data_IF_810600070280
#
_entry.id   IF_810600070280
#
_cell.length_a   1.000
_cell.length_b   1.000
_cell.length_c   1.000
_cell.angle_alpha   90.00
_cell.angle_beta   90.00
_cell.angle_gamma   90.00
#
_symmetry.space_group_name_H-M   'P 1'
#
loop_
_entity.id
_entity.type
_entity.pdbx_description
1 polymer ?
#
# COMPACT_ATOMS: atom_id res chain seq x y z
N UNK A 1 -6.67 10.47 20.70
CA UNK A 1 -6.68 10.87 19.31
C UNK A 1 -8.08 9.81 18.76
N UNK A 2 -8.98 11.11 18.44
CA UNK A 2 -9.99 10.06 17.71
C UNK A 2 -10.14 9.80 16.15
N UNK A 3 -9.26 10.45 15.73
CA UNK A 3 -8.62 10.78 14.02
C UNK A 3 -7.41 9.72 14.03
N UNK A 4 -7.17 9.12 15.00
CA UNK A 4 -5.59 8.03 14.70
C UNK A 4 -6.18 7.14 13.59
N UNK A 5 -5.21 6.71 12.52
CA UNK A 5 -4.93 5.79 12.13
C UNK A 5 -4.16 4.15 13.24
N UNK A 6 -4.95 3.21 12.85
CA UNK A 6 -4.35 2.46 13.92
C UNK A 6 -4.29 0.83 12.63
N UNK A 7 -2.83 1.01 12.93
CA UNK A 7 -2.05 -0.62 12.24
C UNK A 7 -1.80 -1.46 12.90
N UNK A 8 -1.90 -2.41 12.40
CA UNK A 8 -0.70 -3.61 13.58
C UNK A 8 0.30 -4.14 12.61
N UNK A 9 1.21 -4.37 13.50
CA UNK A 9 2.27 -5.23 12.73
C UNK A 9 2.87 -6.12 13.66
N UNK A 10 3.67 -6.72 13.66
CA UNK A 10 4.18 -7.68 14.67
C UNK A 10 5.27 -8.70 13.48
N UNK A 11 6.26 -9.49 14.05
CA UNK A 11 7.42 -10.32 13.64
C UNK A 11 7.06 -11.66 14.14
N UNK A 12 7.08 -13.13 14.03
CA UNK A 12 6.70 -14.37 14.60
C UNK A 12 5.42 -14.50 15.02
N UNK A 13 5.28 -15.07 16.65
CA UNK A 13 4.28 -14.56 17.27
C UNK A 13 3.78 -13.49 17.16
N UNK A 14 4.65 -12.52 17.11
CA UNK A 14 4.10 -11.38 17.59
C UNK A 14 3.51 -10.81 16.05
N UNK A 15 3.67 -11.39 15.29
CA UNK A 15 2.19 -11.16 14.15
C UNK A 15 1.44 -12.17 13.89
N UNK A 16 1.20 -13.11 14.58
CA UNK A 16 0.65 -13.78 14.92
C UNK A 16 -1.29 -13.28 15.69
N UNK A 17 -0.45 -12.23 16.68
CA UNK A 17 -0.95 -11.65 17.68
C UNK A 17 -1.58 -10.69 16.93
N UNK A 18 -0.77 -9.71 15.89
CA UNK A 18 -0.85 -8.28 15.33
C UNK A 18 -2.20 -8.68 14.35
N UNK A 19 -2.33 -10.09 13.63
CA UNK A 19 -3.35 -10.47 12.50
C UNK A 19 -4.48 -10.34 13.80
N UNK A 20 -4.57 -11.16 14.49
CA UNK A 20 -5.57 -11.53 15.36
C UNK A 20 -6.09 -9.91 16.06
N UNK A 21 -5.58 -9.28 16.32
CA UNK A 21 -6.20 -8.13 16.78
C UNK A 21 -6.74 -7.37 15.82
N UNK A 22 -6.19 -7.24 14.32
CA UNK A 22 -6.41 -6.16 13.21
C UNK A 22 -7.95 -7.29 12.91
N UNK A 23 -7.75 -8.78 12.98
CA UNK A 23 -9.33 -8.80 13.02
C UNK A 23 -10.57 -8.53 13.52
N UNK A 24 -10.04 -8.62 14.70
CA UNK A 24 -11.12 -8.19 16.00
C UNK A 24 -11.35 -6.73 16.09
N UNK A 25 -10.48 -5.85 15.76
CA UNK A 25 -10.84 -4.98 15.87
C UNK A 25 -11.04 -3.94 14.34
N UNK A 26 -11.03 -4.81 13.06
CA UNK A 26 -10.91 -4.08 11.93
C UNK A 26 -9.89 -2.79 11.39
N UNK A 27 -8.75 -3.59 11.80
CA UNK A 27 -7.30 -2.80 11.30
C UNK A 27 -6.80 -3.45 10.14
N UNK A 28 -6.06 -2.60 9.74
CA UNK A 28 -4.77 -3.29 8.84
C UNK A 28 -3.95 -3.48 9.37
N UNK A 29 -3.36 -4.73 9.07
CA UNK A 29 -2.28 -5.48 9.26
C UNK A 29 -1.15 -5.79 8.20
N UNK A 30 0.39 -5.48 8.87
CA UNK A 30 1.29 -5.67 7.85
C UNK A 30 2.50 -6.27 8.94
N UNK A 31 3.01 -7.32 8.80
CA UNK A 31 4.19 -7.87 9.60
C UNK A 31 4.86 -9.47 8.82
N UNK A 32 5.65 -9.98 9.40
CA UNK A 32 6.32 -10.71 9.05
C UNK A 32 6.60 -12.34 9.77
N UNK A 33 6.74 -13.10 9.03
CA UNK A 33 7.14 -14.67 9.52
C UNK A 33 6.01 -14.95 10.57
N UNK A 34 4.65 -14.57 10.55
CA UNK A 34 3.98 -14.87 11.47
C UNK A 34 3.16 -16.07 11.48
N UNK A 35 3.41 -17.03 12.09
CA UNK A 35 2.31 -18.03 11.77
C UNK A 35 1.06 -18.07 11.83
N UNK A 36 -0.02 -19.14 10.83
CA UNK A 36 -1.27 -18.68 10.66
C UNK A 36 -2.10 -18.69 11.71
N UNK A 37 -3.46 -18.18 11.76
CA UNK A 37 -3.95 -18.01 12.42
C UNK A 37 -5.47 -18.85 12.81
N UNK A 38 -5.83 -19.05 11.59
CA UNK A 38 -6.71 -20.21 11.76
C UNK A 38 -7.51 -21.07 12.97
N UNK A 39 -6.46 -21.32 13.40
CA UNK A 39 -6.99 -22.50 14.54
C UNK A 39 -7.24 -21.46 16.05
N UNK A 40 -7.26 -20.62 16.04
CA UNK A 40 -7.88 -18.88 16.80
C UNK A 40 -8.93 -17.99 16.10
N UNK A 41 -9.77 -18.39 15.15
CA UNK A 41 -10.49 -17.54 14.55
C UNK A 41 -11.79 -18.53 14.06
N UNK A 42 -12.79 -18.16 14.22
CA UNK A 42 -13.77 -18.73 12.91
C UNK A 42 -13.89 -18.85 11.75
N UNK A 43 -14.77 -20.03 11.41
CA UNK A 43 -15.06 -20.30 9.67
C UNK A 43 -15.46 -18.78 9.13
N UNK A 44 -16.25 -18.12 9.64
CA UNK A 44 -16.55 -17.01 9.03
C UNK A 44 -15.48 -15.77 8.63
N UNK A 45 -14.64 -15.66 10.05
CA UNK A 45 -13.20 -14.85 9.97
C UNK A 45 -12.39 -15.44 8.86
N UNK A 46 -11.87 -16.75 8.77
CA UNK A 46 -11.04 -17.50 7.88
C UNK A 46 -11.56 -17.00 6.75
N UNK A 47 -12.91 -17.00 6.49
CA UNK A 47 -13.11 -16.84 4.87
C UNK A 47 -13.22 -15.16 5.06
N UNK A 48 -13.73 -14.27 5.42
CA UNK A 48 -12.97 -12.88 5.55
C UNK A 48 -11.71 -12.53 4.92
N UNK A 49 -10.63 -13.27 6.01
CA UNK A 49 -9.11 -13.24 5.55
C UNK A 49 -9.28 -13.70 4.54
N UNK A 50 -9.28 -14.58 3.80
CA UNK A 50 -9.09 -15.35 1.97
C UNK A 50 -9.92 -14.20 1.43
N UNK A 51 -11.23 -13.63 1.52
CA UNK A 51 -11.44 -12.81 0.66
C UNK A 51 -11.17 -11.79 0.71
N UNK A 52 -10.26 -11.50 1.68
CA UNK A 52 -9.56 -9.85 2.08
C UNK A 52 -8.43 -10.38 2.75
N UNK A 53 -7.22 -10.64 1.51
CA UNK A 53 -5.76 -11.20 2.05
C UNK A 53 -5.21 -9.85 2.15
N UNK A 54 -5.16 -8.39 1.47
CA UNK A 54 -4.43 -7.58 1.37
C UNK A 54 -4.77 -6.39 2.75
N UNK A 55 -5.63 -7.03 3.20
CA UNK A 55 -5.91 -6.61 4.90
C UNK A 55 -4.92 -6.91 5.66
N UNK A 56 -4.41 -8.32 5.40
CA UNK A 56 -3.38 -8.85 6.58
C UNK A 56 -2.26 -9.41 5.81
N UNK A 57 -1.51 -8.87 5.21
CA UNK A 57 -0.27 -8.90 4.39
C UNK A 57 0.63 -9.58 5.43
N UNK A 58 1.08 -10.99 5.63
CA UNK A 58 2.08 -11.42 6.41
C UNK A 58 3.14 -11.63 5.58
N UNK A 59 4.08 -10.89 5.28
CA UNK A 59 4.93 -11.49 4.67
C UNK A 59 6.04 -12.70 5.25
N UNK A 60 6.22 -13.34 4.32
CA UNK A 60 6.83 -14.93 4.79
C UNK A 60 7.89 -15.62 4.23
N UNK A 61 9.32 -15.47 5.10
CA UNK A 61 10.15 -16.23 3.98
C UNK A 61 9.77 -17.93 3.68
N UNK A 62 9.93 -18.51 2.31
CA UNK A 62 9.30 -19.20 1.92
C UNK A 62 10.11 -20.79 2.91
N UNK A 63 11.05 -20.43 2.98
CA UNK A 63 11.93 -21.55 4.13
C UNK A 63 11.90 -21.21 5.44
N UNK A 64 11.37 -20.31 6.15
CA UNK A 64 11.07 -20.58 7.34
C UNK A 64 10.24 -21.15 7.91
N UNK A 65 10.95 -22.37 8.92
CA UNK A 65 9.78 -23.68 9.36
C UNK A 65 9.02 -22.88 10.87
N UNK A 66 9.29 -21.65 11.33
CA UNK A 66 8.74 -21.13 12.62
C UNK A 66 6.99 -20.32 11.85
N UNK A 67 7.63 -19.50 10.44
CA UNK A 67 6.51 -18.73 10.04
C UNK A 67 5.33 -19.73 9.87
N UNK A 68 5.79 -20.67 9.08
CA UNK A 68 5.00 -21.58 8.26
C UNK A 68 4.58 -22.91 8.96
N UNK A 69 4.81 -22.87 10.32
CA UNK A 69 4.51 -24.28 10.70
C UNK A 69 2.85 -24.49 10.87
N UNK A 70 2.16 -23.54 10.70
CA UNK A 70 0.67 -23.64 10.95
C UNK A 70 0.33 -24.15 9.48
N UNK A 71 0.92 -23.79 8.51
CA UNK A 71 0.19 -23.50 6.94
C UNK A 71 0.04 -22.53 6.74
N UNK A 72 -1.33 -21.74 5.61
CA UNK A 72 -1.74 -20.61 4.92
C UNK A 72 -2.97 -21.27 4.80
N UNK A 73 -4.04 -21.52 5.70
CA UNK A 73 -5.41 -21.80 5.68
C UNK A 73 -6.28 -19.96 5.54
N UNK A 74 -5.42 -19.18 5.98
CA UNK A 74 -6.51 -18.16 5.81
C UNK A 74 -5.86 -17.35 4.65
N UNK A 75 -4.75 -17.50 4.04
CA UNK A 75 -4.29 -17.35 2.31
C UNK A 75 -3.96 -15.83 2.60
N UNK A 76 -3.33 -15.78 3.70
CA UNK A 76 -2.50 -13.94 4.53
C UNK A 76 -1.10 -14.42 3.70
N UNK A 77 -0.53 -15.36 3.22
CA UNK A 77 0.68 -15.51 3.41
C UNK A 77 1.41 -14.44 1.89
N UNK A 78 2.01 -13.99 2.15
CA UNK A 78 2.96 -13.58 1.22
C UNK A 78 4.36 -14.15 0.82
N UNK A 79 4.84 -14.55 -0.28
CA UNK A 79 6.15 -15.35 -0.22
C UNK A 79 6.96 -13.99 -1.62
N UNK A 80 7.74 -13.16 -1.16
CA UNK A 80 8.14 -12.59 -1.80
C UNK A 80 9.76 -13.12 -2.41
N UNK A 81 10.05 -12.88 -3.23
CA UNK A 81 11.98 -13.39 -3.50
C UNK A 81 12.72 -12.21 -3.19
N UNK A 82 12.92 -13.51 -1.87
CA UNK A 82 14.23 -12.25 -1.20
C UNK A 82 15.53 -13.25 -0.86
N UNK A 83 15.30 -14.29 -1.44
CA UNK A 83 16.13 -15.64 -1.35
C UNK A 83 16.77 -15.94 -2.75
N UNK A 84 17.75 -16.36 -2.45
CA UNK A 84 18.74 -16.97 -3.80
C UNK A 84 17.77 -18.17 -4.66
N UNK A 85 17.69 -18.42 -5.97
CA UNK A 85 17.07 -19.96 -6.96
C UNK A 85 17.56 -20.94 -6.10
N UNK A 86 18.89 -20.86 -5.63
CA UNK A 86 19.62 -22.22 -5.45
C UNK A 86 18.98 -22.47 -4.01
N UNK A 87 19.00 -23.27 -3.45
CA UNK A 87 18.04 -23.38 -1.96
C UNK A 87 19.40 -24.04 -1.25
N UNK A 88 19.86 -23.49 -0.03
CA UNK A 88 21.02 -23.57 0.46
C UNK A 88 20.09 -24.01 1.83
N UNK A 89 19.76 -25.07 2.33
CA UNK A 89 19.33 -25.68 3.07
C UNK A 89 20.17 -25.94 4.85
N UNK A 90 20.96 -24.80 4.94
CA UNK A 90 22.18 -25.21 5.83
C UNK A 90 21.17 -24.45 7.38
N UNK A 91 20.62 -23.60 7.07
CA UNK A 91 19.85 -22.52 8.10
C UNK A 91 18.38 -22.13 8.04
N UNK A 92 17.50 -22.98 8.29
CA UNK A 92 15.90 -22.97 8.10
C UNK A 92 15.90 -21.52 9.52
N UNK A 93 16.41 -21.84 10.48
CA UNK A 93 15.83 -21.17 11.22
C UNK A 93 16.27 -19.40 11.30
N UNK A 94 17.44 -19.23 10.53
CA UNK A 94 17.79 -18.19 10.39
C UNK A 94 16.90 -17.27 9.58
N UNK A 95 16.35 -18.55 7.92
CA UNK A 95 15.04 -17.83 7.45
C UNK A 95 14.09 -17.08 8.39
N UNK A 96 14.21 -17.36 9.74
CA UNK A 96 12.96 -16.59 10.56
C UNK A 96 13.08 -15.26 10.97
N UNK A 97 14.51 -14.64 10.71
CA UNK A 97 15.22 -13.80 11.52
C UNK A 97 14.52 -12.42 10.73
N UNK A 98 14.34 -11.18 11.23
CA UNK A 98 14.37 -9.88 10.53
C UNK A 98 15.06 -9.61 9.69
N UNK A 99 16.25 -9.84 9.94
CA UNK A 99 17.61 -9.49 9.04
C UNK A 99 17.52 -9.97 7.78
N UNK A 100 16.29 -11.14 7.18
CA UNK A 100 16.42 -11.32 6.24
C UNK A 100 15.84 -10.62 5.27
N UNK A 101 15.07 -9.22 5.82
CA UNK A 101 13.94 -8.64 4.76
C UNK A 101 14.91 -7.06 4.62
N UNK A 102 14.97 -6.72 3.18
CA UNK A 102 15.10 -5.55 2.73
C UNK A 102 14.72 -4.64 2.72
N UNK A 103 15.05 -3.23 2.84
CA UNK A 103 13.91 -2.11 2.52
C UNK A 103 14.98 -0.91 1.72
N UNK A 104 14.10 -0.36 0.92
CA UNK A 104 14.73 0.85 0.33
C UNK A 104 14.73 1.88 1.38
N UNK A 105 15.00 3.31 0.72
CA UNK A 105 15.30 4.36 1.84
C UNK A 105 13.64 5.12 2.44
N UNK A 106 12.76 4.72 1.66
CA UNK A 106 11.34 5.15 2.38
C UNK A 106 10.60 4.02 2.51
N UNK A 107 11.66 2.80 3.32
CA UNK A 107 11.07 1.95 4.00
C UNK A 107 10.39 1.04 3.68
N UNK A 108 10.42 1.06 2.00
CA UNK A 108 9.43 -0.04 1.78
C UNK A 108 10.62 -1.65 1.35
N UNK A 109 9.48 -2.38 1.39
CA UNK A 109 10.21 -3.89 1.48
C UNK A 109 10.60 -4.26 -0.42
N UNK A 110 11.87 -4.67 -0.63
CA UNK A 110 12.22 -4.95 -1.66
C UNK A 110 12.92 -6.09 -2.23
N UNK A 111 12.22 -6.90 -3.27
CA UNK A 111 13.48 -8.48 -3.28
C UNK A 111 14.32 -8.32 -3.53
N UNK A 112 15.19 -9.17 -4.15
CA UNK A 112 16.73 -9.18 -3.96
C UNK A 112 17.49 -8.87 -4.85
N UNK A 113 16.03 -8.65 -6.74
CA UNK A 113 16.96 -7.60 -7.44
C UNK A 113 16.48 -6.63 -7.04
N UNK A 114 16.10 -5.72 -6.32
CA UNK A 114 16.10 -4.51 -5.34
C UNK A 114 14.50 -3.54 -6.16
N UNK A 115 13.90 -4.45 -6.41
CA UNK A 115 12.64 -4.41 -6.97
C UNK A 115 11.52 -4.50 -5.29
N UNK A 116 10.67 -2.98 -5.57
CA UNK A 116 9.55 -3.02 -4.28
C UNK A 116 8.40 -4.12 -4.45
N UNK A 117 8.32 -4.69 -3.59
CA UNK A 117 7.58 -6.02 -2.78
C UNK A 117 6.29 -5.17 -2.27
N UNK A 118 6.49 -4.03 -1.16
CA UNK A 118 5.09 -3.39 -0.93
C UNK A 118 4.31 -2.31 -2.12
N UNK A 119 2.86 -2.48 -2.31
CA UNK A 119 2.78 -1.51 -3.13
C UNK A 119 1.42 -0.67 -2.21
N UNK A 120 1.94 0.57 -2.50
CA UNK A 120 1.04 1.08 -2.12
C UNK A 120 -0.45 1.55 -2.27
N UNK A 121 -1.20 1.28 -3.45
CA UNK A 121 -2.26 1.18 -3.71
C UNK A 121 -2.93 -0.29 -2.70
N UNK A 122 -1.97 -1.24 -2.86
CA UNK A 122 -2.71 -2.27 -2.15
C UNK A 122 -2.86 -2.35 -0.01
N UNK A 123 -1.79 -0.73 0.04
CA UNK A 123 -1.69 -0.46 1.34
C UNK A 123 -2.75 0.55 1.48
N UNK A 124 -3.45 0.89 0.32
CA UNK A 124 -4.86 1.74 0.36
C UNK A 124 -6.12 1.05 0.62
N UNK A 125 -5.75 0.50 -0.35
CA UNK A 125 -6.85 -1.19 -0.19
C UNK A 125 -7.15 -1.53 1.17
N UNK A 126 -6.04 -2.24 1.82
CA UNK A 126 -6.06 -3.04 2.60
C UNK A 126 -6.91 -2.07 4.05
N UNK A 127 -6.15 -0.47 3.95
CA UNK A 127 -7.08 0.13 5.16
C UNK A 127 -8.85 0.53 4.47
N UNK A 128 -9.27 0.55 3.38
CA UNK A 128 -10.10 1.10 3.16
C UNK A 128 -11.11 -0.61 3.52
N UNK A 129 -10.69 -1.34 3.19
CA UNK A 129 -11.00 -2.68 3.89
C UNK A 129 -11.22 -2.78 5.43
N UNK A 130 -10.71 -2.67 5.61
CA UNK A 130 -10.45 -2.72 7.58
C UNK A 130 -11.62 -1.52 7.73
N UNK A 131 -11.28 -0.57 7.14
CA UNK A 131 -12.64 0.14 7.84
C UNK A 131 -13.82 0.04 7.07
N UNK A 132 -14.31 -0.56 6.51
CA UNK A 132 -15.26 -1.40 5.62
C UNK A 132 -15.93 -2.28 6.97
N UNK A 133 -14.71 -3.07 7.09
CA UNK A 133 -14.89 -4.33 7.78
C UNK A 133 -15.46 -3.61 9.24
N UNK A 134 -15.04 -2.77 9.43
CA UNK A 134 -15.53 -2.59 11.24
C UNK A 134 -16.59 -2.00 10.92
N UNK A 135 -16.82 -1.12 9.60
CA UNK A 135 -18.61 -0.62 9.33
C UNK A 135 -19.29 -1.62 9.57
N UNK A 136 -19.44 -2.76 9.13
CA UNK A 136 -20.11 -3.95 8.82
C UNK A 136 -20.02 -4.82 10.16
N UNK A 137 -19.34 -4.89 11.28
CA UNK A 137 -19.50 -5.18 12.48
C UNK A 137 -19.96 -4.04 13.18
N UNK A 138 -20.31 -2.84 13.29
CA UNK A 138 -20.43 -2.02 13.64
C UNK A 138 -22.41 -1.92 13.23
N UNK A 139 -22.53 -1.84 12.19
CA UNK A 139 -23.77 -2.26 11.24
C UNK A 139 -24.68 -3.29 12.20
N UNK A 140 -23.78 -4.45 11.73
CA UNK A 140 -24.44 -5.55 12.38
C UNK A 140 -24.72 -5.36 13.94
N UNK A 141 -24.00 -4.98 15.25
CA UNK A 141 -24.35 -4.35 16.03
C UNK A 141 -25.35 -3.27 16.19
N UNK A 142 -25.49 -2.60 15.28
CA UNK A 142 -26.26 -1.18 15.89
C UNK A 142 -27.86 -1.40 15.08
N UNK A 143 -27.83 -2.42 14.72
CA UNK A 143 -29.01 -2.70 13.32
C UNK A 143 -29.95 -3.92 14.47
N UNK A 144 -29.12 -4.38 15.37
CA UNK A 144 -29.95 -5.40 16.21
C UNK A 144 -31.49 -5.12 16.57
N UNK A 145 -31.87 -4.07 17.12
CA UNK A 145 -33.19 -3.76 17.37
C UNK A 145 -33.85 -3.09 15.96
N UNK A 146 -33.29 -2.68 15.07
CA UNK A 146 -33.38 -1.43 14.08
C UNK A 146 -32.57 -0.20 14.40
N UNK A 147 -32.10 0.97 13.16
CA UNK A 147 -31.36 1.84 12.85
C UNK A 147 -32.44 2.99 13.48
N UNK A 148 -31.95 3.68 14.58
CA UNK A 148 -32.27 5.13 14.81
C UNK A 148 -31.77 6.07 13.35
N UNK A 149 -32.09 7.31 13.05
CA UNK A 149 -31.58 8.21 12.60
C UNK A 149 -30.48 8.71 12.54
N UNK A 150 -29.77 8.66 13.90
CA UNK A 150 -28.69 8.90 14.66
C UNK A 150 -27.24 7.66 14.47
N UNK A 151 -28.17 6.48 14.73
CA UNK A 151 -27.20 5.26 14.13
C UNK A 151 -27.07 5.22 13.09
N UNK A 152 -27.97 5.48 12.07
CA UNK A 152 -27.83 5.94 10.38
C UNK A 152 -26.61 6.69 9.87
N UNK A 153 -26.97 8.31 10.68
CA UNK A 153 -25.99 9.41 10.02
C UNK A 153 -24.06 9.29 10.99
N UNK A 154 -24.24 7.82 12.30
CA UNK A 154 -23.05 7.33 12.65
C UNK A 154 -22.45 6.45 11.31
N UNK A 155 -23.09 5.53 10.82
CA UNK A 155 -22.81 4.49 9.91
C UNK A 155 -22.45 5.14 8.86
N UNK A 156 -22.99 6.28 8.06
CA UNK A 156 -23.03 6.93 6.93
C UNK A 156 -21.70 7.42 7.17
N UNK A 157 -21.10 8.26 8.33
CA UNK A 157 -19.88 8.97 9.38
C UNK A 157 -18.86 8.09 8.38
N UNK A 158 -19.01 6.65 9.05
CA UNK A 158 -17.77 5.74 9.05
C UNK A 158 -17.83 5.10 8.00
N UNK A 159 -18.71 4.80 7.19
CA UNK A 159 -18.60 4.21 5.79
C UNK A 159 -17.83 5.39 4.87
N UNK A 160 -18.51 6.75 4.83
CA UNK A 160 -17.79 8.09 4.10
C UNK A 160 -16.76 8.25 4.42
N UNK A 161 -16.18 8.20 5.79
CA UNK A 161 -14.63 8.10 6.16
C UNK A 161 -13.80 7.23 5.46
N UNK A 162 -13.80 5.81 5.40
CA UNK A 162 -13.06 4.80 4.96
C UNK A 162 -13.13 4.39 3.34
N UNK A 163 -14.66 5.23 3.02
CA UNK A 163 -14.08 4.79 1.34
C UNK A 163 -13.27 6.32 1.08
N UNK A 164 -13.44 7.73 1.80
CA UNK A 164 -13.16 8.97 1.11
C UNK A 164 -11.33 9.02 1.12
N UNK A 165 -10.94 8.17 2.09
CA UNK A 165 -9.79 7.91 2.89
C UNK A 165 -9.02 7.05 1.91
N UNK A 166 -10.05 5.97 1.52
CA UNK A 166 -9.36 4.79 1.05
C UNK A 166 -8.95 4.89 -0.92
N UNK A 167 -9.94 6.41 -0.96
CA UNK A 167 -9.69 6.71 -2.73
C UNK A 167 -8.73 7.76 -2.67
N UNK A 168 -8.85 8.35 -1.55
CA UNK A 168 -7.39 9.80 -1.63
C UNK A 168 -6.24 9.52 -1.75
N UNK A 169 -6.55 7.66 -0.85
CA UNK A 169 -5.16 7.02 -0.69
C UNK A 169 -4.95 6.61 -2.05
N UNK A 170 -5.29 6.13 -2.45
CA UNK A 170 -5.22 4.84 -3.75
C UNK A 170 -4.90 5.99 -4.97
N UNK A 171 -5.79 7.32 -5.60
CA UNK A 171 -5.77 7.94 -6.06
C UNK A 171 -3.98 8.72 -6.22
N UNK A 172 -3.57 9.44 -4.60
CA UNK A 172 -2.03 9.33 -4.39
C UNK A 172 -0.93 8.82 -4.58
N UNK A 173 -1.12 7.26 -4.43
CA UNK A 173 -0.24 6.36 -3.98
C UNK A 173 -0.12 6.12 -6.39
N UNK A 174 -1.02 6.14 -6.64
CA UNK A 174 -1.10 5.77 -7.93
C UNK A 174 -0.65 7.14 -9.06
N UNK A 175 -0.57 8.26 -8.58
CA UNK A 175 0.09 9.97 -8.94
C UNK A 175 1.84 9.58 -9.02
N UNK A 176 2.20 9.06 -7.34
CA UNK A 176 3.38 8.70 -7.17
C UNK A 176 4.30 7.76 -7.51
N UNK A 177 3.55 6.34 -8.00
CA UNK A 177 3.57 5.49 -8.88
C UNK A 177 4.38 5.93 -10.65
N UNK A 178 3.26 6.54 -10.61
CA UNK A 178 3.84 7.10 -12.03
C UNK A 178 5.21 8.21 -12.26
N UNK A 179 5.00 9.11 -11.09
CA UNK A 179 6.05 9.96 -10.97
C UNK A 179 7.39 8.85 -10.93
N UNK A 180 7.65 7.87 -9.91
CA UNK A 180 8.78 7.07 -9.77
C UNK A 180 8.77 6.08 -11.37
N UNK A 181 8.22 5.76 -12.07
CA UNK A 181 8.05 5.33 -13.08
C UNK A 181 8.69 6.36 -13.99
N UNK A 182 8.32 7.51 -14.28
CA UNK A 182 8.81 8.43 -15.01
C UNK A 182 10.66 8.65 -14.31
N UNK A 183 10.83 8.49 -13.35
CA UNK A 183 11.96 8.90 -12.59
C UNK A 183 13.03 7.86 -13.28
N UNK A 184 12.55 6.53 -13.14
CA UNK A 184 12.99 4.98 -13.76
C UNK A 184 13.72 4.76 -14.88
N UNK A 185 12.36 5.30 -15.85
CA UNK A 185 12.61 5.59 -17.41
C UNK A 185 13.45 6.80 -17.55
N UNK A 186 13.40 7.59 -17.56
CA UNK A 186 14.09 8.86 -17.35
C UNK A 186 15.66 8.66 -17.18
N UNK A 187 16.25 7.97 -15.95
CA UNK A 187 17.37 7.94 -15.90
C UNK A 187 17.97 6.59 -16.97
N UNK A 188 17.18 5.64 -17.14
CA UNK A 188 17.43 4.59 -18.24
C UNK A 188 17.85 5.11 -19.67
N UNK A 189 16.65 6.55 -19.70
CA UNK A 189 16.94 7.09 -21.14
C UNK A 189 18.28 7.78 -20.89
N UNK A 190 19.02 8.38 -19.99
CA UNK A 190 20.03 9.15 -19.49
C UNK A 190 21.26 8.49 -19.49
N UNK A 191 21.26 6.94 -18.99
CA UNK A 191 22.15 5.69 -19.11
C UNK A 191 22.49 5.78 -21.05
N UNK A 192 21.55 5.41 -21.46
CA UNK A 192 21.69 5.23 -23.06
C UNK A 192 22.34 6.47 -23.35
N UNK A 193 21.78 7.23 -23.29
CA UNK A 193 22.60 8.63 -23.66
C UNK A 193 23.93 8.62 -23.25
N UNK A 194 24.46 8.60 -22.29
CA UNK A 194 25.49 8.53 -22.16
C UNK A 194 26.57 7.59 -22.45
N UNK A 195 25.71 6.37 -22.88
CA UNK A 195 26.87 5.07 -23.20
C UNK A 195 27.05 5.44 -25.08
N UNK A 196 26.77 6.64 -25.45
CA UNK A 196 27.08 7.18 -26.82
C UNK A 196 28.21 7.63 -27.09
N UNK A 197 28.93 6.81 -27.69
CA UNK A 197 30.75 7.48 -28.07
C UNK A 197 30.44 8.13 -29.34
N UNK A 198 31.05 9.67 -28.99
CA UNK A 198 31.01 10.61 -30.30
C UNK A 198 32.38 10.73 -30.30
N UNK A 199 33.33 10.48 -29.63
CA UNK A 199 34.54 10.68 -29.99
C UNK A 199 35.50 9.40 -30.47
N UNK A 200 34.97 8.51 -30.71
CA UNK A 200 35.15 6.85 -31.36
C UNK A 200 35.45 7.71 -33.24
N UNK A 201 35.05 8.67 -33.68
CA UNK A 201 35.58 8.84 -35.02
C UNK A 201 36.67 9.92 -35.19
N UNK A 202 37.28 9.32 -36.49
CA UNK A 202 38.62 9.59 -36.47
C UNK A 202 38.97 10.73 -37.54
N UNK A 203 38.31 10.75 -38.59
CA UNK A 203 37.82 11.77 -39.40
C UNK A 203 36.83 12.79 -39.94
N UNK A 204 36.12 12.90 -38.65
CA UNK A 204 35.51 14.00 -38.53
C UNK A 204 36.06 14.93 -36.73
N UNK A 205 36.09 16.11 -36.67
CA UNK A 205 35.86 16.67 -35.48
C UNK A 205 34.24 16.58 -34.97
N UNK A 206 34.20 16.44 -33.37
CA UNK A 206 33.22 16.12 -32.35
C UNK A 206 32.11 17.02 -32.63
N UNK A 207 32.08 18.43 -32.66
CA UNK A 207 31.10 19.12 -33.74
C UNK A 207 30.32 18.62 -34.95
N UNK A 208 31.12 18.14 -35.86
CA UNK A 208 30.70 17.32 -37.07
C UNK A 208 30.03 16.03 -37.01
N UNK A 209 30.87 14.90 -36.17
CA UNK A 209 29.87 14.45 -35.26
C UNK A 209 28.41 13.98 -34.53
N UNK A 210 28.33 15.38 -34.05
CA UNK A 210 27.11 15.70 -32.86
C UNK A 210 26.52 16.35 -34.31
N UNK A 211 26.66 17.42 -34.90
CA UNK A 211 25.60 18.05 -35.96
C UNK A 211 25.04 16.84 -36.75
N UNK A 212 25.70 15.36 -37.25
CA UNK A 212 25.30 14.20 -37.93
C UNK A 212 24.88 13.69 -37.16
N UNK A 213 24.72 13.24 -36.15
CA UNK A 213 24.05 12.44 -34.94
C UNK A 213 22.52 13.24 -34.52
N UNK A 214 22.37 14.61 -34.87
CA UNK A 214 21.31 15.21 -34.56
C UNK A 214 20.67 15.70 -35.92
N UNK A 215 21.44 15.47 -37.06
CA UNK A 215 20.91 15.27 -38.43
C UNK A 215 19.67 14.06 -38.84
N UNK A 216 19.99 12.99 -37.93
CA UNK A 216 19.62 11.65 -37.92
C UNK A 216 18.49 11.48 -36.71
N UNK A 217 18.35 12.89 -35.78
CA UNK A 217 17.30 13.02 -34.91
C UNK A 217 17.80 12.54 -33.47
N UNK A 218 19.21 12.29 -33.50
CA UNK A 218 19.79 11.71 -32.14
C UNK A 218 20.27 12.91 -31.22
N UNK A 219 19.63 13.29 -29.91
CA UNK A 219 20.27 14.36 -29.45
C UNK A 219 19.56 13.92 -28.00
N UNK A 220 20.00 14.66 -27.06
CA UNK A 220 19.62 14.54 -25.68
C UNK A 220 18.48 14.59 -25.86
N UNK A 221 18.18 15.95 -26.36
CA UNK A 221 16.46 16.47 -26.13
C UNK A 221 15.80 15.17 -26.65
N UNK A 222 16.32 14.40 -27.65
CA UNK A 222 14.89 13.65 -28.31
C UNK A 222 14.96 12.35 -27.68
N UNK A 223 15.93 11.87 -27.15
CA UNK A 223 16.19 10.57 -26.24
C UNK A 223 15.97 11.12 -24.87
N UNK A 224 16.38 11.68 -24.42
CA UNK A 224 15.68 12.15 -22.78
C UNK A 224 14.31 12.81 -22.49
N UNK A 225 14.46 14.14 -23.06
CA UNK A 225 13.73 14.99 -23.02
C UNK A 225 12.30 14.76 -23.49
N UNK A 226 12.53 13.88 -24.86
CA UNK A 226 10.75 13.37 -25.01
C UNK A 226 9.96 12.56 -24.38
N UNK A 227 11.30 11.72 -23.22
CA UNK A 227 10.72 10.60 -22.13
C UNK A 227 9.70 11.51 -21.48
N UNK A 228 10.50 12.53 -21.30
CA UNK A 228 9.87 13.60 -20.04
C UNK A 228 9.07 14.04 -20.25
N UNK A 229 8.45 14.60 -21.99
CA UNK A 229 7.77 15.11 -22.80
C UNK A 229 6.25 14.48 -22.39
N UNK A 230 6.52 12.30 -22.67
CA UNK A 230 5.70 11.84 -22.86
C UNK A 230 4.65 11.43 -21.02
N UNK A 231 5.72 11.63 -20.43
CA UNK A 231 5.01 11.91 -18.98
C UNK A 231 4.32 13.17 -18.49
N UNK A 232 4.29 14.02 -19.10
CA UNK A 232 4.04 14.96 -18.41
C UNK A 232 2.59 15.50 -18.31
N UNK A 233 1.86 15.18 -19.46
CA UNK A 233 0.10 14.86 -19.30
C UNK A 233 -0.28 14.21 -18.26
N UNK A 234 0.47 12.50 -18.44
CA UNK A 234 -0.21 11.50 -17.29
C UNK A 234 0.16 12.08 -15.98
N UNK A 235 1.18 12.53 -15.59
CA UNK A 235 1.60 13.29 -13.97
C UNK A 235 0.54 14.36 -13.84
N UNK A 236 0.40 15.62 -14.88
CA UNK A 236 -0.63 16.41 -14.70
C UNK A 236 -2.41 15.37 -14.40
N UNK A 237 -2.46 14.96 -14.63
CA UNK A 237 -4.19 13.80 -15.12
C UNK A 237 -3.99 13.03 -13.82
N UNK A 238 -2.87 12.91 -13.48
CA UNK A 238 -2.82 11.68 -12.30
C UNK A 238 -2.85 12.78 -11.06
N UNK A 239 -2.13 13.82 -10.39
CA UNK A 239 -2.16 15.20 -9.47
C UNK A 239 -3.55 15.43 -9.47
N UNK A 240 -4.01 15.81 -10.77
CA UNK A 240 -5.23 16.43 -10.87
C UNK A 240 -5.93 15.24 -10.00
N UNK A 241 -6.10 14.45 -10.55
CA UNK A 241 -7.24 13.07 -9.95
C UNK A 241 -6.80 12.91 -8.00
N UNK A 242 -5.48 12.46 -8.16
CA UNK A 242 -4.90 12.79 -6.36
C UNK A 242 -5.63 13.86 -5.59
N UNK A 243 -5.62 15.58 -6.04
CA UNK A 243 -6.13 16.39 -5.44
C UNK A 243 -7.50 16.25 -5.17
N UNK A 244 -8.31 16.00 -6.49
CA UNK A 244 -10.00 15.76 -6.34
C UNK A 244 -10.61 14.99 -5.30
N UNK A 245 -9.49 14.11 -5.61
CA UNK A 245 -10.27 12.95 -4.04
C UNK A 245 -9.65 13.27 -2.62
N UNK A 246 -8.37 13.79 -2.82
CA UNK A 246 -8.23 14.26 -1.47
C UNK A 246 -9.25 15.46 -0.83
N UNK A 247 -9.49 16.23 -2.20
CA UNK A 247 -10.56 17.41 -1.68
C UNK A 247 -11.63 17.17 -1.27
N UNK A 248 -12.11 16.13 -1.69
CA UNK A 248 -13.45 15.29 -1.56
C UNK A 248 -13.51 14.45 -0.08
N UNK A 249 -12.42 13.64 -0.23
CA UNK A 249 -11.93 13.45 1.70
C UNK A 249 -12.20 14.57 2.39
N UNK A 250 -11.12 15.71 2.71
CA UNK A 250 -11.58 16.50 3.51
C UNK A 250 -13.13 17.10 3.64
N UNK A 251 -14.24 17.40 2.43
CA UNK A 251 -15.15 17.98 2.50
C UNK A 251 -16.04 16.66 2.93
N UNK A 252 -15.94 15.12 3.05
CA UNK A 252 -16.70 14.62 3.87
C UNK A 252 -16.09 14.40 5.39
N UNK A 253 -15.17 14.59 5.80
CA UNK A 253 -14.46 15.31 7.28
C UNK A 253 -15.24 16.11 7.66
N UNK A 254 -15.15 17.28 7.01
CA UNK A 254 -15.78 18.45 7.38
C UNK A 254 -17.32 18.73 7.61
N UNK A 255 -17.76 17.69 6.46
CA UNK A 255 -19.71 17.98 6.85
C UNK A 255 -19.45 17.07 7.87
N UNK A 256 -18.79 15.80 8.87
CA UNK A 256 -19.00 15.23 9.67
C UNK A 256 -18.37 16.09 11.57
N UNK A 257 -17.79 16.47 10.77
CA UNK A 257 -16.68 17.32 12.07
C UNK A 257 -18.42 19.17 12.48
N UNK A 258 -18.75 19.17 10.94
CA UNK A 258 -19.70 20.02 11.57
C UNK A 258 -20.63 19.55 12.16
N UNK A 259 -21.32 18.61 11.96
CA UNK A 259 -22.14 18.51 12.53
C UNK A 259 -22.01 17.98 13.79
N UNK A 260 -21.36 17.39 14.61
CA UNK A 260 -20.71 16.65 15.77
C UNK A 260 -20.55 17.85 16.69
N UNK A 261 -19.92 19.10 15.69
CA UNK A 261 -19.91 20.32 16.80
C UNK A 261 -20.89 21.10 16.73
N UNK A 262 -22.04 21.11 16.33
CA UNK A 262 -23.40 21.63 16.65
C UNK A 262 -24.24 20.76 17.24
N UNK A 263 -24.01 19.42 16.97
CA UNK A 263 -25.00 18.34 17.50
C UNK A 263 -24.12 17.88 18.69
N UNK A 264 -24.26 18.10 20.20
CA UNK A 264 -23.12 17.70 21.04
C UNK A 264 -24.18 16.76 21.53
N UNK A 265 -25.13 15.76 21.07
CA UNK A 265 -25.79 14.55 21.81
C UNK A 265 -25.50 13.64 20.58
N UNK A 266 -25.31 14.20 19.66
CA UNK A 266 -24.70 12.98 18.75
C UNK A 266 -23.16 12.88 18.66
N UNK A 267 -22.74 14.02 19.08
CA UNK A 267 -21.21 13.86 19.28
C UNK A 267 -20.75 12.75 20.60
N UNK A 268 -22.18 13.18 21.73
CA UNK A 268 -22.09 12.30 22.59
C UNK A 268 -21.82 10.61 22.75
N UNK A 269 -23.03 10.08 21.53
CA UNK A 269 -23.39 9.24 21.25
C UNK A 269 -22.25 8.80 20.06
N UNK A 270 -21.57 9.71 19.09
CA UNK A 270 -20.47 8.74 18.50
C UNK A 270 -19.57 8.36 19.42
N UNK A 271 -19.26 8.99 20.18
CA UNK A 271 -17.93 8.72 21.70
C UNK A 271 -18.30 7.44 22.01
N UNK A 272 -19.70 7.19 22.56
CA UNK A 272 -20.14 5.94 23.06
C UNK A 272 -20.19 4.57 22.01
N UNK A 273 -20.01 5.17 20.59
CA UNK A 273 -20.70 3.89 19.83
C UNK A 273 -18.77 3.60 19.70
N UNK A 274 -18.00 4.74 19.41
CA UNK A 274 -16.23 4.44 18.99
C UNK A 274 -15.58 3.64 20.30
N UNK A 275 -16.35 3.73 21.36
CA UNK A 275 -15.83 2.94 23.03
C UNK A 275 -16.19 1.60 22.69
N UNK A 276 -16.90 1.25 21.93
CA UNK A 276 -17.40 -0.30 22.16
C UNK A 276 -16.96 -1.41 20.86
N UNK A 277 -15.84 -0.36 20.01
CA UNK A 277 -14.83 -1.21 19.19
C UNK A 277 -13.42 -1.42 19.11
#
# INVERSE_FOLDING_TARGET
YPSAKITTAGHSLGESLAMYVALKRGYANIGYNGPDIHNLISKEEIKHMQEHPEQFRNYRHKYDVIGNITGNTTQTAIYPYIYPAKDNWGDKLEYHNLSQWRFDENGQLVDLDGKRVTNLKVTALAEATAGMYRYQKIKSYLSADGLSSREEIYLDSLQGMALGEGMANAARAGADDIKHLQEEVVSKAQELWNQLDFSSFRYLSYDEVLSTFASAGVTQATIVGSVEQDFEQMNQKAEKLATEFDTLNQQIIQVIENKLATDKELAGEFRKWNSRI
#
